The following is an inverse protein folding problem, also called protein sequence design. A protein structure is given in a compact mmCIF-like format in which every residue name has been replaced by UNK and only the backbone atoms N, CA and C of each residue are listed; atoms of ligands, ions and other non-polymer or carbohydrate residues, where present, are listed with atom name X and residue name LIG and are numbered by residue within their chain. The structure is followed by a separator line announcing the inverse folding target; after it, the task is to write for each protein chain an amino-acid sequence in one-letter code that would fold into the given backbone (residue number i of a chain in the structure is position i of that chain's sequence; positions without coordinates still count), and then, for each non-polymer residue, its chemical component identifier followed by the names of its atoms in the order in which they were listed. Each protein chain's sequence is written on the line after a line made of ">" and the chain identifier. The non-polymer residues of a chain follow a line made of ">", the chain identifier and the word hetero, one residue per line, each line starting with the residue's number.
data_IF_033380259049
#
_entry.id   IF_033380259049
#
_cell.length_a   1.000
_cell.length_b   1.000
_cell.length_c   1.000
_cell.angle_alpha   90.00
_cell.angle_beta   90.00
_cell.angle_gamma   90.00
#
_symmetry.space_group_name_H-M   'P 1'
#
loop_
_entity.id
_entity.type
_entity.pdbx_description
1 polymer ?
#
# COMPACT_ATOMS: atom_id res chain seq x y z
N UNK A 1 -10.07 7.96 3.84
CA UNK A 1 -8.63 8.64 3.90
C UNK A 1 -8.11 8.97 5.32
N UNK A 2 -8.72 9.37 6.70
CA UNK A 2 -8.51 9.33 7.92
C UNK A 2 -7.84 8.10 8.55
N UNK A 3 -8.03 6.81 8.04
CA UNK A 3 -6.85 5.67 8.28
C UNK A 3 -5.56 5.42 8.10
N UNK A 4 -4.95 6.26 7.57
CA UNK A 4 -3.78 7.02 6.97
C UNK A 4 -3.17 8.18 8.67
N UNK A 5 -3.85 8.89 8.87
CA UNK A 5 -3.65 9.89 10.02
C UNK A 5 -3.89 8.82 11.20
N UNK A 6 -4.94 8.55 11.50
CA UNK A 6 -5.43 7.27 12.56
C UNK A 6 -4.36 6.55 12.91
N UNK A 7 -3.34 5.85 11.83
CA UNK A 7 -2.69 4.97 11.88
C UNK A 7 -1.11 5.37 12.56
N UNK A 8 -1.04 6.63 11.76
CA UNK A 8 0.35 7.19 12.22
C UNK A 8 0.04 7.76 13.62
N UNK A 9 -0.89 8.05 14.11
CA UNK A 9 -1.42 9.17 15.26
C UNK A 9 -0.98 8.05 16.51
N UNK A 10 -2.24 6.71 16.19
CA UNK A 10 -1.75 5.95 17.27
C UNK A 10 -0.47 5.54 17.34
N UNK A 11 0.69 4.60 16.29
CA UNK A 11 2.39 4.96 16.32
C UNK A 11 2.60 5.76 17.30
N UNK A 12 2.53 7.55 16.79
CA UNK A 12 2.72 8.33 17.71
C UNK A 12 2.81 8.38 19.13
N UNK A 13 1.26 7.82 19.44
CA UNK A 13 0.53 7.77 21.38
C UNK A 13 1.60 6.76 21.79
N UNK A 14 1.72 5.65 20.68
CA UNK A 14 2.58 4.35 21.50
C UNK A 14 4.47 4.47 21.46
N UNK A 15 4.66 5.48 20.84
CA UNK A 15 6.32 5.97 21.05
C UNK A 15 6.37 7.04 21.55
N UNK A 16 5.58 7.54 22.30
CA UNK A 16 5.50 9.12 23.25
C UNK A 16 5.77 10.07 22.51
N UNK A 17 6.13 9.79 20.82
CA UNK A 17 6.21 10.72 20.14
C UNK A 17 5.05 11.82 19.44
N UNK A 18 4.07 12.02 20.39
CA UNK A 18 2.89 12.57 19.81
C UNK A 18 3.10 14.22 19.30
N UNK A 19 3.01 14.21 18.50
CA UNK A 19 2.89 15.68 17.83
C UNK A 19 1.55 15.93 16.85
N UNK A 20 0.51 16.90 17.16
CA UNK A 20 -0.26 17.16 16.63
C UNK A 20 -0.24 17.82 15.11
N UNK A 21 0.61 18.35 15.04
CA UNK A 21 0.72 18.95 13.10
C UNK A 21 1.53 17.36 12.11
N UNK A 22 2.18 16.95 13.09
CA UNK A 22 2.31 15.43 12.48
C UNK A 22 0.95 14.54 11.86
N UNK A 23 0.40 14.54 13.01
CA UNK A 23 -1.22 13.73 12.91
C UNK A 23 -1.53 14.38 12.03
N UNK A 24 -1.98 15.62 11.88
CA UNK A 24 -2.62 16.44 11.12
C UNK A 24 -2.37 16.84 9.52
N UNK A 25 -0.77 17.15 9.87
CA UNK A 25 -0.24 16.80 8.41
C UNK A 25 -0.37 15.07 7.76
N UNK A 26 0.09 13.89 8.22
CA UNK A 26 -0.07 13.12 7.65
C UNK A 26 -1.55 12.52 7.42
N UNK A 27 -2.59 13.09 7.97
CA UNK A 27 -4.13 13.02 7.54
C UNK A 27 -3.95 13.77 6.37
N UNK A 28 -3.58 14.72 5.95
CA UNK A 28 -4.14 16.02 4.54
C UNK A 28 -2.74 14.86 3.83
N UNK A 29 -1.83 14.46 3.68
CA UNK A 29 -0.72 13.43 2.76
C UNK A 29 -1.69 12.30 2.39
N UNK A 30 -2.41 11.77 3.79
CA UNK A 30 -3.24 10.53 3.53
C UNK A 30 -4.00 10.80 2.84
N UNK A 31 -5.02 11.75 2.89
CA UNK A 31 -6.13 12.08 2.01
C UNK A 31 -5.76 12.73 0.60
N UNK A 32 -5.14 13.77 0.90
CA UNK A 32 -4.93 14.53 -1.22
C UNK A 32 -3.84 13.76 -1.77
N UNK A 33 -2.95 13.23 -1.49
CA UNK A 33 -1.84 12.33 -2.33
C UNK A 33 -2.02 11.29 -2.38
N UNK A 34 -1.98 10.42 -1.54
CA UNK A 34 -2.30 8.96 -1.20
C UNK A 34 -3.41 8.41 -1.78
N UNK A 35 -4.80 9.32 -1.59
CA UNK A 35 -6.11 8.85 -1.91
C UNK A 35 -6.24 9.54 -3.63
N UNK A 36 -5.75 10.20 -4.17
CA UNK A 36 -5.65 10.08 -5.66
C UNK A 36 -4.22 9.41 -6.08
N UNK A 37 -3.14 9.18 -5.71
CA UNK A 37 -2.29 8.62 -6.33
C UNK A 37 -2.16 6.67 -6.41
N UNK A 38 -2.44 6.59 -5.27
CA UNK A 38 -2.69 4.53 -4.83
C UNK A 38 -3.83 3.94 -5.63
N UNK A 39 -4.84 4.67 -6.06
CA UNK A 39 -6.34 4.49 -6.94
C UNK A 39 -6.42 4.56 -8.08
N UNK A 40 -5.23 5.47 -8.78
CA UNK A 40 -5.06 5.78 -10.28
C UNK A 40 -3.77 4.84 -10.38
N UNK A 41 -2.82 4.27 -9.66
CA UNK A 41 -1.47 3.10 -10.05
C UNK A 41 -2.54 2.09 -9.81
N UNK A 42 -3.11 1.83 -9.04
CA UNK A 42 -4.31 0.31 -9.46
C UNK A 42 -5.13 0.19 -10.07
N UNK A 43 -5.72 1.22 -10.57
CA UNK A 43 -6.41 1.02 -12.42
C UNK A 43 -5.27 0.50 -13.16
N UNK A 44 -4.41 1.58 -13.49
CA UNK A 44 -3.24 1.25 -14.68
C UNK A 44 -2.55 -0.27 -14.00
N UNK A 45 -2.47 -0.01 -12.95
CA UNK A 45 -1.68 -1.86 -13.00
C UNK A 45 -2.90 -3.22 -13.45
N UNK A 46 -4.12 -2.50 -13.18
CA UNK A 46 -5.19 -3.62 -13.91
C UNK A 46 -5.08 -3.37 -15.51
N UNK A 47 -5.51 -2.45 -15.59
CA UNK A 47 -5.41 -2.02 -17.08
C UNK A 47 -4.25 -2.71 -18.18
N UNK A 48 -3.01 -2.55 -17.17
CA UNK A 48 -1.74 -3.56 -17.83
C UNK A 48 -1.68 -4.97 -18.08
N UNK A 49 -2.23 -5.54 -17.20
CA UNK A 49 -2.65 -7.02 -16.57
C UNK A 49 -4.15 -7.23 -17.09
N UNK A 50 -4.55 -6.47 -17.58
CA UNK A 50 -5.67 -7.33 -18.38
C UNK A 50 -5.10 -7.38 -19.56
N UNK A 51 -5.17 -8.80 -20.36
CA UNK A 51 -4.36 -9.32 -21.34
C UNK A 51 -5.97 -9.19 -22.23
N UNK A 52 -5.81 -8.79 -23.78
CA UNK A 52 -6.92 -8.99 -24.73
C UNK A 52 -7.13 -10.39 -25.23
N UNK A 53 -6.84 -11.16 -24.49
CA UNK A 53 -7.31 -12.51 -24.73
C UNK A 53 -8.39 -12.85 -24.24
N UNK A 54 -8.91 -12.07 -23.02
CA UNK A 54 -10.17 -12.25 -22.13
C UNK A 54 -10.92 -11.74 -23.41
N UNK A 55 -11.24 -10.87 -24.34
CA UNK A 55 -12.51 -10.69 -24.89
C UNK A 55 -13.16 -11.56 -25.54
N UNK A 56 -12.26 -12.92 -25.86
CA UNK A 56 -12.58 -14.01 -27.19
C UNK A 56 -13.45 -15.51 -25.78
N UNK A 57 -12.72 -15.20 -24.92
CA UNK A 57 -13.51 -15.85 -23.62
C UNK A 57 -14.30 -15.84 -23.09
N UNK A 58 -14.57 -14.29 -22.66
CA UNK A 58 -15.75 -13.37 -22.23
C UNK A 58 -16.60 -14.25 -22.90
N UNK A 59 -16.51 -13.78 -24.42
CA UNK A 59 -18.19 -13.88 -25.79
C UNK A 59 -18.37 -15.50 -25.63
N UNK A 60 -17.45 -16.23 -24.75
CA UNK A 60 -17.80 -17.78 -24.79
C UNK A 60 -18.15 -18.72 -23.57
N UNK A 61 -18.11 -17.97 -23.15
CA UNK A 61 -18.36 -18.14 -21.17
C UNK A 61 -19.88 -17.19 -20.62
N UNK A 62 -20.23 -16.30 -21.01
CA UNK A 62 -21.37 -15.93 -21.38
C UNK A 62 -22.91 -17.05 -21.08
N UNK A 63 -22.48 -18.00 -21.92
CA UNK A 63 -23.54 -19.18 -21.94
C UNK A 63 -23.32 -20.27 -21.10
N UNK A 64 -22.44 -20.13 -19.85
CA UNK A 64 -22.25 -21.38 -19.00
C UNK A 64 -21.98 -20.83 -17.66
N UNK A 65 -22.03 -20.19 -16.87
CA UNK A 65 -22.08 -20.61 -14.94
C UNK A 65 -22.15 -19.28 -14.74
N UNK A 66 -23.76 -19.61 -14.59
CA UNK A 66 -24.53 -18.96 -13.27
C UNK A 66 -24.05 -20.19 -11.90
N UNK A 67 -23.43 -19.72 -10.77
CA UNK A 67 -23.06 -20.69 -9.58
C UNK A 67 -21.37 -21.14 -9.82
N UNK A 68 -20.10 -19.99 -9.08
CA UNK A 68 -19.57 -20.52 -8.34
C UNK A 68 -18.87 -18.93 -7.71
N UNK A 69 -18.50 -19.71 -6.91
CA UNK A 69 -17.35 -18.03 -6.29
C UNK A 69 -16.19 -17.82 -6.90
N UNK A 70 -15.57 -16.56 -7.63
CA UNK A 70 -14.86 -16.16 -8.70
C UNK A 70 -13.41 -16.36 -7.51
N UNK A 71 -13.24 -17.45 -7.27
CA UNK A 71 -11.85 -16.99 -6.16
C UNK A 71 -10.77 -17.18 -7.20
N UNK A 72 -10.08 -18.07 -7.62
CA UNK A 72 -8.68 -18.64 -8.19
C UNK A 72 -8.84 -18.74 -9.64
N UNK A 73 -9.24 -17.91 -10.82
CA UNK A 73 -9.61 -19.06 -11.64
C UNK A 73 -8.47 -17.49 -13.17
N UNK A 74 -7.34 -17.27 -12.39
CA UNK A 74 -6.20 -16.04 -12.71
C UNK A 74 -5.10 -16.82 -12.98
N UNK A 75 -4.59 -16.89 -14.05
CA UNK A 75 -3.32 -17.61 -14.30
C UNK A 75 -2.09 -17.17 -13.49
N UNK A 76 -1.35 -18.13 -12.77
CA UNK A 76 -0.57 -17.44 -11.61
C UNK A 76 0.65 -16.50 -12.19
N UNK A 77 0.90 -16.02 -13.62
CA UNK A 77 1.81 -15.37 -14.09
C UNK A 77 1.66 -13.95 -13.91
N UNK A 78 -0.47 -14.07 -14.16
CA UNK A 78 -1.01 -12.25 -14.05
C UNK A 78 -1.04 -12.25 -12.40
N UNK A 79 -1.39 -13.02 -11.64
CA UNK A 79 -1.68 -12.85 -10.43
C UNK A 79 0.23 -12.01 -9.49
N UNK A 80 0.98 -13.00 -10.28
CA UNK A 80 2.56 -12.48 -9.94
C UNK A 80 2.80 -10.97 -10.73
N UNK A 81 2.53 -10.82 -11.97
CA UNK A 81 2.69 -9.68 -12.67
C UNK A 81 2.06 -8.49 -11.87
N UNK A 82 0.86 -8.39 -11.31
CA UNK A 82 0.14 -7.46 -10.74
C UNK A 82 0.38 -7.11 -9.19
N UNK A 83 1.16 -8.35 -8.89
CA UNK A 83 1.82 -8.23 -7.47
C UNK A 83 3.44 -7.41 -7.49
N UNK A 84 3.88 -7.73 -8.45
CA UNK A 84 5.25 -7.42 -8.76
C UNK A 84 4.96 -5.76 -8.88
N UNK A 85 3.71 -5.33 -10.05
CA UNK A 85 3.68 -4.03 -10.65
C UNK A 85 3.51 -3.43 -8.88
N UNK A 86 2.41 -3.92 -7.88
CA UNK A 86 2.06 -3.04 -6.83
C UNK A 86 3.33 -2.95 -6.10
N UNK A 87 4.05 -3.78 -6.22
CA UNK A 87 5.31 -3.61 -5.31
C UNK A 87 6.45 -2.57 -6.12
N UNK A 88 6.46 -2.72 -7.07
CA UNK A 88 7.46 -1.55 -7.89
C UNK A 88 7.04 -0.37 -7.71
N UNK A 89 5.02 -0.01 -7.44
CA UNK A 89 4.96 1.14 -6.74
C UNK A 89 5.47 1.30 -5.32
N UNK A 90 5.47 0.53 -4.24
CA UNK A 90 5.38 0.81 -3.05
C UNK A 90 7.18 0.87 -2.65
N UNK A 91 7.86 1.04 -3.74
CA UNK A 91 9.62 0.80 -3.71
C UNK A 91 10.22 1.78 -2.46
N UNK A 92 11.79 1.89 -2.55
CA UNK A 92 12.41 2.33 -1.21
C UNK A 92 11.86 4.08 -1.36
N UNK A 93 11.80 4.57 -2.90
CA UNK A 93 11.80 5.69 -2.86
C UNK A 93 10.11 6.52 -2.32
N UNK A 94 9.24 5.15 -2.28
CA UNK A 94 7.95 5.82 -1.44
C UNK A 94 8.08 5.84 -0.17
N UNK A 95 9.18 5.14 0.51
CA UNK A 95 8.74 4.53 1.67
C UNK A 95 9.71 6.01 2.49
N UNK A 96 10.90 6.26 1.70
CA UNK A 96 11.24 7.56 2.03
C UNK A 96 11.09 8.80 1.55
N UNK A 97 10.09 9.16 0.55
CA UNK A 97 9.10 10.36 0.66
C UNK A 97 8.00 10.44 2.08
N UNK A 98 7.42 8.92 2.33
CA UNK A 98 6.82 8.87 4.00
C UNK A 98 7.43 9.68 5.14
N UNK A 99 8.47 8.85 4.75
CA UNK A 99 10.09 8.73 6.09
C UNK A 99 9.90 10.73 6.56
N UNK A 100 10.13 11.64 5.13
CA UNK A 100 10.38 12.86 4.49
C UNK A 100 8.87 13.57 5.26
N UNK A 101 7.54 12.97 4.76
CA UNK A 101 6.75 13.73 5.69
C UNK A 101 6.05 13.83 7.00
N UNK A 102 7.00 12.16 7.18
CA UNK A 102 6.59 12.27 8.89
C UNK A 102 7.95 13.46 9.57
N UNK A 103 9.27 13.21 8.57
CA UNK A 103 10.02 14.35 9.40
C UNK A 103 9.37 15.66 9.03
N UNK A 104 8.82 16.15 8.30
CA UNK A 104 8.32 17.31 8.27
C UNK A 104 7.58 18.13 9.01
N UNK A 105 6.68 17.44 9.23
CA UNK A 105 5.66 18.00 10.06
C UNK A 105 5.88 17.11 11.46
N UNK A 106 6.76 16.31 11.46
CA UNK A 106 7.33 16.48 13.17
C UNK A 106 8.31 17.65 13.57
N UNK A 107 8.07 18.90 12.16
CA UNK A 107 9.27 19.63 12.98
C UNK A 107 11.27 19.34 13.09
N UNK A 108 10.97 18.38 12.72
CA UNK A 108 13.03 17.70 12.24
C UNK A 108 13.54 17.62 11.31
N UNK A 109 12.86 18.63 10.58
CA UNK A 109 13.30 18.92 9.07
C UNK A 109 15.05 19.03 8.50
N UNK A 110 15.40 19.38 9.55
CA UNK A 110 17.02 19.30 9.63
C UNK A 110 17.71 18.02 9.46
N UNK A 111 16.96 16.97 9.97
CA UNK A 111 17.51 15.75 9.81
C UNK A 111 17.39 14.97 8.12
N UNK A 112 16.52 15.49 7.32
CA UNK A 112 16.47 15.07 6.37
C UNK A 112 17.48 15.19 5.63
N UNK A 113 18.65 14.08 4.98
CA UNK A 113 19.63 13.61 5.03
C UNK A 113 19.81 12.28 3.97
N UNK A 114 20.16 12.37 3.13
CA UNK A 114 20.78 11.21 2.44
C UNK A 114 20.65 9.42 3.00
N UNK A 115 20.87 9.59 4.57
CA UNK A 115 20.99 8.69 5.33
C UNK A 115 19.40 7.98 5.52
N UNK A 116 18.22 8.92 5.33
CA UNK A 116 16.86 8.45 5.16
C UNK A 116 16.53 7.58 3.91
N UNK A 117 17.63 7.65 2.89
CA UNK A 117 17.37 6.60 2.55
C UNK A 117 17.85 5.10 2.13
N UNK A 118 18.46 4.72 2.65
CA UNK A 118 18.94 3.98 3.46
C UNK A 118 18.61 3.24 4.74
N UNK A 119 18.15 4.15 5.45
CA UNK A 119 16.83 3.24 6.09
C UNK A 119 15.53 2.81 5.73
N UNK A 120 15.29 3.57 4.72
CA UNK A 120 14.09 2.99 4.04
C UNK A 120 14.69 2.15 3.00
N UNK A 121 15.54 1.95 2.49
CA UNK A 121 16.04 0.73 1.74
C UNK A 121 15.75 -0.36 2.24
N UNK A 122 16.48 -0.16 4.15
CA UNK A 122 16.56 -1.35 4.63
C UNK A 122 15.18 -1.62 4.83
N UNK A 123 14.47 -0.92 5.03
CA UNK A 123 12.82 -0.97 5.87
C UNK A 123 11.84 -1.77 5.17
N UNK A 124 12.13 -1.06 3.75
CA UNK A 124 11.71 -1.98 2.65
C UNK A 124 12.16 -3.43 2.09
N UNK A 125 13.39 -3.78 2.82
CA UNK A 125 13.58 -5.08 2.16
C UNK A 125 13.36 -5.90 3.50
N UNK A 126 13.50 -5.58 4.85
CA UNK A 126 12.89 -6.31 6.09
C UNK A 126 11.73 -6.34 5.76
N UNK A 127 10.99 -5.76 5.13
CA UNK A 127 9.38 -5.99 5.01
C UNK A 127 8.63 -6.36 3.67
N UNK A 128 9.92 -7.44 2.99
CA UNK A 128 9.41 -7.66 1.50
C UNK A 128 8.38 -8.81 1.97
N UNK A 129 8.92 -9.94 2.93
CA UNK A 129 7.83 -10.73 3.37
C UNK A 129 6.83 -10.71 3.02
N UNK A 130 6.25 -9.72 4.31
CA UNK A 130 4.96 -9.10 4.65
C UNK A 130 4.62 -8.78 3.73
N UNK A 131 5.28 -7.46 2.93
CA UNK A 131 4.64 -6.44 2.39
C UNK A 131 4.54 -7.41 0.77
N UNK A 132 4.89 -8.21 0.46
CA UNK A 132 4.75 -9.20 -0.91
C UNK A 132 3.48 -10.03 -1.07
N UNK A 133 3.28 -10.84 0.50
CA UNK A 133 1.79 -12.03 1.32
C UNK A 133 1.06 -10.67 0.90
N UNK A 134 0.85 -9.66 1.67
CA UNK A 134 -0.41 -9.10 1.53
C UNK A 134 -0.74 -8.63 0.18
N UNK A 135 0.35 -7.89 -0.86
CA UNK A 135 0.23 -7.58 -1.81
C UNK A 135 -0.62 -8.65 -3.17
N UNK A 136 0.09 -9.81 -2.33
CA UNK A 136 -0.75 -11.09 -3.69
C UNK A 136 -2.14 -11.18 -2.89
N UNK A 137 -2.49 -11.43 -1.64
CA UNK A 137 -4.06 -11.00 -1.55
C UNK A 137 -4.36 -9.81 -2.05
N UNK A 138 -4.28 -8.74 -2.00
CA UNK A 138 -4.58 -7.54 -1.91
C UNK A 138 -5.25 -7.45 -3.60
N UNK A 139 -4.07 -7.53 -4.71
CA UNK A 139 -4.15 -7.48 -5.68
C UNK A 139 -4.88 -8.77 -6.36
N UNK A 140 -5.24 -9.83 -6.00
CA UNK A 140 -5.62 -10.90 -6.79
C UNK A 140 -7.13 -11.30 -5.57
N UNK A 141 -7.60 -11.17 -4.71
CA UNK A 141 -9.19 -11.54 -3.75
C UNK A 141 -9.54 -10.52 -3.90
N UNK A 142 -9.15 -8.79 -3.58
CA UNK A 142 -10.19 -7.80 -3.21
C UNK A 142 -9.95 -7.12 -4.63
N UNK A 143 -11.62 -6.69 -4.48
CA UNK A 143 -11.80 -5.89 -6.04
C UNK A 143 -11.55 -4.89 -6.12
N UNK A 144 -11.29 -4.14 -7.12
CA UNK A 144 -11.04 -2.95 -7.44
C UNK A 144 -10.93 -1.69 -6.70
N UNK A 145 -12.72 -1.30 -6.69
CA UNK A 145 -13.10 -0.77 -5.63
C UNK A 145 -12.56 -0.64 -3.78
N UNK A 146 -12.19 -1.95 -3.74
CA UNK A 146 -11.70 -1.76 -2.00
C UNK A 146 -10.41 -1.93 -2.04
N UNK A 147 -9.93 -2.15 -3.03
CA UNK A 147 -8.00 -2.70 -3.01
C UNK A 147 -7.51 -1.49 -2.14
N UNK A 148 -7.88 -0.25 -2.66
CA UNK A 148 -7.46 1.27 -1.55
C UNK A 148 -7.17 0.74 -0.42
N UNK A 149 -8.90 1.24 -0.01
CA UNK A 149 -9.00 0.95 1.69
C UNK A 149 -8.68 -0.38 2.15
N UNK A 150 -8.28 -1.94 1.46
CA UNK A 150 -7.73 -2.93 2.30
C UNK A 150 -5.94 -2.62 1.86
N UNK A 151 -5.17 -1.98 1.53
CA UNK A 151 -3.96 -1.58 1.30
C UNK A 151 -3.58 -0.72 2.02
N UNK A 152 -5.05 0.73 2.49
CA UNK A 152 -4.78 1.54 3.63
C UNK A 152 -4.79 1.13 5.33
N UNK A 153 -5.62 0.27 5.42
CA UNK A 153 -5.95 -0.91 6.72
C UNK A 153 -4.72 -1.35 6.74
N UNK A 154 -3.82 -2.17 5.86
CA UNK A 154 -2.49 -3.03 5.98
C UNK A 154 -1.66 -2.22 6.43
N UNK A 155 -1.27 -0.64 5.33
CA UNK A 155 -0.55 0.53 6.25
C UNK A 155 -0.54 0.63 7.66
N UNK A 156 -1.79 0.77 8.14
CA UNK A 156 -2.66 1.08 9.26
C UNK A 156 -1.44 0.45 9.99
N UNK A 157 -1.87 -0.99 9.66
CA UNK A 157 -1.83 -2.18 10.93
C UNK A 157 0.01 -1.81 11.28
N UNK A 158 0.78 -2.09 9.90
CA UNK A 158 2.03 -1.86 10.11
C UNK A 158 3.05 -0.93 10.87
N UNK A 159 2.37 0.46 10.70
CA UNK A 159 2.64 1.48 11.31
C UNK A 159 2.38 1.54 12.86
N UNK A 160 1.25 0.35 13.89
CA UNK A 160 1.01 0.46 14.83
C UNK A 160 1.96 -0.80 15.19
N UNK A 161 2.62 -1.71 14.25
CA UNK A 161 2.89 -2.72 14.57
C UNK A 161 4.78 -2.60 15.08
N UNK A 162 5.17 -1.50 14.03
CA UNK A 162 6.56 -1.27 14.72
C UNK A 162 7.09 -0.15 15.50
N UNK A 163 6.48 0.16 16.10
CA UNK A 163 6.98 0.63 17.22
C UNK A 163 6.12 -0.33 18.24
N UNK A 164 5.43 -1.02 18.56
CA UNK A 164 5.01 -2.10 19.33
C UNK A 164 6.41 -3.26 19.48
N UNK A 165 7.33 -3.42 17.87
CA UNK A 165 8.03 -4.47 18.07
C UNK A 165 9.45 -4.22 18.55
N UNK A 166 9.39 -2.52 18.40
CA UNK A 166 10.58 -1.72 18.45
C UNK A 166 10.43 -1.53 20.59
N UNK A 167 9.65 -1.85 21.43
CA UNK A 167 9.13 -1.53 22.49
C UNK A 167 9.55 -2.97 23.54
N UNK A 168 9.70 -4.28 22.45
CA UNK A 168 10.29 -5.47 23.47
C UNK A 168 11.69 -5.50 23.31
#
# INVERSE_FOLDING_TARGET
>A
MLIYGVGDTIAALLSGEFFLLRTLGMSVVGALIYGAEIPHYFRWVDKRTQDHKDQKEHLKSSERKRKNFPLLRQPWKRALRRTLLAMLYFNPLWVMRHLVFIALFSGVADSISLSLFYVALHSFLIAIPITATANLFIQNIIPLTYRFMASAVFSCSMAIYYPLMSSF
#
